data_IF_302028753524
#
_entry.id   IF_302028753524
#
_cell.length_a   1.000
_cell.length_b   1.000
_cell.length_c   1.000
_cell.angle_alpha   90.00
_cell.angle_beta   90.00
_cell.angle_gamma   90.00
#
_symmetry.space_group_name_H-M   'P 1'
#
loop_
_entity.id
_entity.type
_entity.pdbx_description
1 polymer ?
#
# COMPACT_ATOMS: atom_id res chain seq x y z
N UNK A 1 -24.35 -4.93 -4.28
CA UNK A 1 -24.35 -3.39 -4.59
C UNK A 1 -24.43 -3.08 -6.14
N UNK A 2 -25.22 -1.90 -6.63
CA UNK A 2 -25.38 -1.41 -7.72
C UNK A 2 -23.92 -0.93 -8.55
N UNK A 3 -23.11 -0.78 -9.21
CA UNK A 3 -21.55 -0.82 -9.34
C UNK A 3 -22.04 0.73 -9.96
N UNK A 4 -23.11 0.95 -10.34
CA UNK A 4 -23.43 1.97 -11.37
C UNK A 4 -23.60 3.34 -9.90
N UNK A 5 -23.48 3.59 -9.14
CA UNK A 5 -23.62 3.96 -7.44
C UNK A 5 -22.48 4.16 -6.79
N UNK A 6 -21.60 3.59 -6.93
CA UNK A 6 -20.03 3.64 -6.75
C UNK A 6 -19.64 4.67 -8.10
N UNK A 7 -19.78 4.68 -9.35
CA UNK A 7 -19.01 5.03 -10.29
C UNK A 7 -19.63 6.54 -9.99
N UNK A 8 -20.64 7.17 -9.69
CA UNK A 8 -21.50 8.23 -9.40
C UNK A 8 -20.56 8.67 -8.34
N UNK A 9 -20.22 7.90 -7.22
CA UNK A 9 -19.46 8.77 -6.20
C UNK A 9 -17.82 9.32 -6.99
N UNK A 10 -17.41 9.20 -8.21
CA UNK A 10 -16.20 9.50 -8.70
C UNK A 10 -15.26 7.90 -8.95
N UNK A 11 -15.55 6.65 -8.95
CA UNK A 11 -15.06 5.81 -8.96
C UNK A 11 -15.00 5.54 -10.11
N UNK A 12 -13.80 5.06 -10.66
CA UNK A 12 -13.39 4.39 -12.17
C UNK A 12 -14.07 3.17 -11.99
N UNK A 13 -14.54 2.30 -13.10
CA UNK A 13 -14.94 1.46 -13.18
C UNK A 13 -14.80 -0.02 -12.74
N UNK A 14 -12.98 -0.14 -13.08
CA UNK A 14 -12.28 -1.03 -12.69
C UNK A 14 -12.24 -0.83 -10.50
N UNK A 15 -12.05 0.18 -10.28
CA UNK A 15 -12.24 0.53 -8.65
C UNK A 15 -13.65 0.07 -7.96
N UNK A 16 -14.50 0.30 -8.46
CA UNK A 16 -16.01 -0.05 -8.47
C UNK A 16 -16.19 -1.45 -8.19
N UNK A 17 -15.23 -2.32 -9.33
CA UNK A 17 -15.35 -3.58 -9.48
C UNK A 17 -15.04 -4.25 -8.45
N UNK A 18 -13.32 -3.86 -8.46
CA UNK A 18 -12.79 -4.28 -7.18
C UNK A 18 -13.13 -3.76 -5.80
N UNK A 19 -13.67 -2.92 -5.55
CA UNK A 19 -14.69 -3.06 -4.59
C UNK A 19 -15.67 -3.65 -3.85
N UNK A 20 -16.77 -4.45 -4.88
CA UNK A 20 -17.43 -4.97 -4.91
C UNK A 20 -17.00 -6.61 -4.44
N UNK A 21 -16.09 -6.60 -5.29
CA UNK A 21 -15.27 -8.27 -5.03
C UNK A 21 -14.67 -8.26 -3.15
N UNK A 22 -14.17 -7.16 -3.02
CA UNK A 22 -13.58 -6.99 -1.92
C UNK A 22 -14.88 -7.64 -0.88
N UNK A 23 -16.08 -6.76 -1.01
CA UNK A 23 -17.55 -7.00 -0.14
C UNK A 23 -17.99 -8.24 -0.05
N UNK A 24 -17.73 -8.89 -1.13
CA UNK A 24 -18.20 -10.34 -1.27
C UNK A 24 -17.26 -11.16 -0.28
N UNK A 25 -15.83 -11.47 -0.87
CA UNK A 25 -14.93 -11.63 0.17
C UNK A 25 -15.62 -11.94 1.44
N UNK A 26 -15.53 -10.96 2.20
CA UNK A 26 -16.14 -10.52 3.59
C UNK A 26 -17.19 -10.90 4.13
N UNK A 27 -18.32 -11.12 3.10
CA UNK A 27 -19.81 -11.67 2.92
C UNK A 27 -19.83 -13.04 2.90
N UNK A 28 -18.83 -13.51 2.05
CA UNK A 28 -19.20 -14.86 2.60
C UNK A 28 -17.82 -15.77 2.61
N UNK A 29 -17.18 -15.14 3.60
CA UNK A 29 -16.08 -16.24 4.91
C UNK A 29 -14.86 -16.11 4.44
N UNK A 30 -14.86 -15.77 2.85
CA UNK A 30 -13.45 -15.97 2.34
C UNK A 30 -12.46 -15.55 2.95
N UNK A 31 -12.78 -14.36 3.84
CA UNK A 31 -11.80 -13.39 4.39
C UNK A 31 -12.29 -13.15 5.92
N UNK A 32 -11.64 -13.28 6.64
CA UNK A 32 -11.86 -13.26 8.38
C UNK A 32 -10.73 -12.74 8.84
N UNK A 33 -11.25 -11.26 9.45
CA UNK A 33 -10.82 -10.47 10.04
C UNK A 33 -10.46 -10.26 11.47
N UNK A 34 -10.76 -12.25 11.69
CA UNK A 34 -11.26 -12.64 13.20
C UNK A 34 -9.15 -12.56 14.06
N UNK A 35 -8.64 -13.27 12.99
CA UNK A 35 -7.70 -14.08 13.03
C UNK A 35 -6.50 -13.01 12.97
N UNK A 36 -6.88 -11.82 12.33
CA UNK A 36 -5.45 -10.64 11.69
C UNK A 36 -4.61 -10.23 12.21
N UNK A 37 -4.78 -10.34 13.71
CA UNK A 37 -3.79 -9.76 14.60
C UNK A 37 -2.63 -11.14 14.98
N UNK A 38 -2.91 -12.19 14.48
CA UNK A 38 -1.88 -13.09 15.06
C UNK A 38 -1.04 -13.67 13.70
N UNK A 39 -1.87 -13.16 12.67
CA UNK A 39 -0.60 -13.35 11.13
C UNK A 39 0.40 -12.79 11.45
N UNK A 40 0.95 -13.12 10.23
CA UNK A 40 2.62 -12.36 10.35
C UNK A 40 2.55 -11.71 8.92
N UNK A 41 3.17 -10.75 8.68
CA UNK A 41 2.91 -9.41 7.40
C UNK A 41 2.82 -10.16 6.43
N UNK A 42 3.39 -11.18 5.91
CA UNK A 42 3.71 -11.75 4.46
C UNK A 42 2.22 -13.14 4.77
N UNK A 43 1.72 -14.09 5.93
CA UNK A 43 0.53 -14.55 5.82
C UNK A 43 -0.87 -13.26 5.95
N UNK A 44 -0.62 -12.36 6.14
CA UNK A 44 -2.05 -11.50 6.32
C UNK A 44 -1.55 -10.52 4.44
N UNK A 45 -0.71 -10.43 3.76
CA UNK A 45 0.06 -10.12 2.39
C UNK A 45 -0.77 -11.03 1.39
N UNK A 46 -0.24 -12.72 1.77
CA UNK A 46 -1.09 -13.89 1.11
C UNK A 46 -2.33 -13.92 0.97
N UNK A 47 -2.99 -13.18 2.19
CA UNK A 47 -4.70 -13.95 2.15
C UNK A 47 -5.25 -12.26 1.35
N UNK A 48 -5.07 -11.24 1.51
CA UNK A 48 -5.27 -9.75 1.03
C UNK A 48 -5.43 -10.23 -0.25
N UNK A 49 -3.95 -10.74 -0.71
CA UNK A 49 -4.02 -10.60 -2.45
C UNK A 49 -4.54 -11.84 -3.35
N UNK A 50 -5.37 -12.43 -2.45
CA UNK A 50 -6.21 -13.69 -3.03
C UNK A 50 -7.62 -12.99 -3.84
N UNK A 51 -7.67 -11.64 -3.07
CA UNK A 51 -8.78 -10.63 -3.69
C UNK A 51 -8.46 -10.06 -5.06
N UNK A 52 -8.93 -10.20 -6.06
CA UNK A 52 -8.66 -9.80 -7.20
C UNK A 52 -9.02 -7.83 -7.20
N UNK A 53 -7.89 -7.61 -7.39
CA UNK A 53 -7.59 -6.22 -7.52
C UNK A 53 -7.24 -5.73 -6.30
N UNK A 54 -6.68 -6.48 -5.46
CA UNK A 54 -5.84 -6.24 -4.12
C UNK A 54 -4.49 -6.92 -4.48
N UNK A 55 -3.70 -5.80 -4.61
CA UNK A 55 -1.96 -6.39 -5.17
C UNK A 55 -0.88 -6.13 -3.81
N UNK A 56 0.02 -6.49 -3.66
CA UNK A 56 0.50 -6.27 -2.96
C UNK A 56 1.35 -5.32 -1.93
N UNK A 57 1.08 -3.93 -2.91
CA UNK A 57 1.78 -2.50 -2.49
C UNK A 57 0.14 -2.05 -1.85
N UNK A 58 -0.98 -2.63 -2.14
CA UNK A 58 -2.38 -2.37 -1.15
C UNK A 58 -2.78 -3.16 -0.22
N UNK A 59 -1.91 -4.28 0.23
CA UNK A 59 -1.89 -4.99 1.42
C UNK A 59 -0.72 -4.56 2.26
N UNK A 60 0.15 -3.83 1.96
CA UNK A 60 1.36 -3.37 2.23
C UNK A 60 0.92 -1.72 2.99
N UNK A 61 -0.06 -0.68 2.41
CA UNK A 61 -0.51 0.33 2.80
C UNK A 61 -1.72 -0.50 3.79
N UNK A 62 -2.69 -1.16 3.55
CA UNK A 62 -3.72 -2.13 4.93
C UNK A 62 -2.59 -2.22 5.97
N UNK A 63 -1.47 -2.76 6.11
CA UNK A 63 -1.09 -3.24 6.63
C UNK A 63 0.01 -2.00 7.76
N UNK A 64 0.40 -0.57 7.23
CA UNK A 64 0.65 -0.16 7.34
C UNK A 64 -0.22 0.73 8.18
N UNK A 65 -1.52 1.16 7.68
CA UNK A 65 -2.34 2.42 7.97
C UNK A 65 -3.41 2.00 8.89
N UNK A 66 -3.74 0.59 8.77
CA UNK A 66 -5.03 0.03 9.35
C UNK A 66 -4.84 -1.38 10.88
N UNK A 67 -3.78 -1.70 9.81
CA UNK A 67 -2.88 -3.02 11.04
C UNK A 67 -2.11 -2.40 12.15
N UNK A 68 -1.45 -0.79 11.44
CA UNK A 68 -0.74 -0.10 12.23
C UNK A 68 1.26 -0.78 12.71
N UNK A 69 1.14 -2.02 11.83
CA UNK A 69 2.65 -2.66 11.63
C UNK A 69 3.32 -1.82 11.75
N UNK A 70 4.95 -1.62 12.66
CA UNK A 70 5.73 -0.89 12.88
C UNK A 70 6.68 -1.18 11.30
N UNK A 71 6.76 -2.17 11.09
CA UNK A 71 8.31 -3.14 10.62
C UNK A 71 7.72 -3.60 8.97
N UNK A 72 6.95 -3.17 8.32
CA UNK A 72 6.13 -2.66 6.81
C UNK A 72 7.54 -1.89 6.18
N UNK A 73 7.85 -2.78 4.90
CA UNK A 73 8.77 -1.92 3.64
C UNK A 73 7.88 -2.38 2.50
N UNK A 74 7.34 -0.99 1.82
CA UNK A 74 6.94 -1.33 0.90
C UNK A 74 7.43 -0.82 -0.81
N UNK A 75 8.48 -1.83 -0.86
CA UNK A 75 9.54 -1.81 -1.99
C UNK A 75 8.53 -1.16 -3.22
N UNK A 76 7.97 -1.69 -3.71
CA UNK A 76 7.24 -1.27 -4.83
C UNK A 76 6.58 0.12 -4.72
N UNK A 77 6.64 0.68 -3.63
CA UNK A 77 5.89 2.15 -3.33
C UNK A 77 7.26 3.00 -4.24
N UNK A 78 5.97 4.09 -4.94
CA UNK A 78 6.95 4.85 -5.82
C UNK A 78 7.88 5.83 -5.27
N UNK A 79 6.85 6.63 -3.83
CA UNK A 79 7.19 7.57 -3.14
C UNK A 79 8.23 7.35 -2.34
N UNK A 80 7.74 5.89 -2.08
CA UNK A 80 9.61 5.29 -0.75
C UNK A 80 10.51 5.58 -2.17
N UNK A 81 10.25 4.77 -3.03
CA UNK A 81 11.23 4.99 -3.73
C UNK A 81 12.36 6.18 -4.32
N UNK A 82 11.39 6.92 -4.70
CA UNK A 82 11.78 8.21 -5.02
C UNK A 82 12.53 9.14 -3.79
N UNK A 83 12.12 8.98 -2.76
CA UNK A 83 12.75 9.79 -1.45
C UNK A 83 13.97 8.90 -0.89
N UNK A 84 14.22 7.66 -1.13
CA UNK A 84 15.22 6.60 -0.98
C UNK A 84 16.41 7.35 -1.97
N UNK A 85 15.94 7.45 -3.31
CA UNK A 85 16.84 8.03 -4.38
C UNK A 85 17.35 9.26 -3.89
N UNK A 86 16.46 10.14 -3.83
CA UNK A 86 16.85 11.18 -3.27
C UNK A 86 17.73 11.66 -2.17
N UNK A 87 17.47 10.57 -1.23
CA UNK A 87 18.52 10.74 -0.11
C UNK A 87 19.55 9.93 0.28
N UNK A 88 19.79 9.10 -0.44
CA UNK A 88 21.17 7.88 -0.72
C UNK A 88 21.70 7.94 -1.97
N UNK A 89 20.98 8.01 -3.25
CA UNK A 89 21.61 7.95 -4.58
C UNK A 89 21.83 9.66 -5.49
N UNK A 90 21.93 10.35 -4.34
CA UNK A 90 21.58 11.77 -5.56
C UNK A 90 20.42 11.62 -6.13
N UNK A 91 19.47 11.62 -6.12
CA UNK A 91 17.96 11.46 -6.76
C UNK A 91 18.34 10.53 -7.91
N UNK A 92 19.01 9.32 -7.74
CA UNK A 92 19.15 8.16 -8.95
C UNK A 92 18.09 7.36 -8.14
N UNK A 93 17.74 6.38 -9.15
CA UNK A 93 16.62 5.27 -8.82
C UNK A 93 17.45 3.85 -8.20
N UNK A 94 16.93 3.88 -6.67
CA UNK A 94 18.06 2.48 -6.28
C UNK A 94 17.14 1.46 -6.90
N UNK A 95 18.12 0.28 -6.79
CA UNK A 95 17.48 -1.13 -7.02
C UNK A 95 16.12 -1.51 -5.71
N UNK A 96 15.34 -2.42 -5.82
CA UNK A 96 15.07 -3.25 -4.68
C UNK A 96 15.87 -3.82 -3.79
N UNK A 97 16.65 -4.83 -4.18
CA UNK A 97 17.88 -5.06 -3.33
C UNK A 97 18.75 -4.38 -2.33
N UNK A 98 18.80 -2.97 -3.17
CA UNK A 98 19.46 -1.96 -2.32
C UNK A 98 18.77 -1.19 -1.50
N UNK A 99 17.27 -1.10 -1.60
CA UNK A 99 16.28 -0.56 -1.31
C UNK A 99 16.47 -1.46 0.34
N UNK A 100 15.77 -2.62 0.17
CA UNK A 100 15.77 -3.52 1.10
C UNK A 100 17.67 -3.49 1.85
N UNK A 101 18.73 -3.61 1.42
CA UNK A 101 19.87 -3.47 2.25
C UNK A 101 20.09 -2.17 3.25
N UNK A 102 19.57 -1.08 2.42
CA UNK A 102 19.62 -0.04 3.58
C UNK A 102 18.69 -0.03 4.66
N UNK A 103 17.26 -0.23 4.31
CA UNK A 103 16.06 -0.35 4.94
C UNK A 103 16.49 -1.38 6.22
N UNK A 104 17.21 -2.76 6.22
CA UNK A 104 17.62 -3.60 7.16
C UNK A 104 18.16 -2.64 8.29
N UNK A 105 18.83 -1.58 8.59
CA UNK A 105 18.72 -1.07 9.44
C UNK A 105 18.29 -0.33 10.04
N UNK A 106 17.17 -0.11 9.85
CA UNK A 106 15.54 0.23 10.10
C UNK A 106 14.75 -0.45 11.27
N UNK A 107 15.52 -1.76 11.11
CA UNK A 107 14.42 -2.47 11.57
C UNK A 107 14.35 -2.18 13.19
N UNK A 108 13.37 -2.34 13.82
CA UNK A 108 11.80 -3.23 13.43
C UNK A 108 10.76 -2.03 13.15
N UNK A 109 11.74 -1.13 13.12
CA UNK A 109 10.82 0.46 12.54
C UNK A 109 10.59 1.28 10.82
N UNK A 110 10.93 0.06 10.10
CA UNK A 110 10.77 0.18 8.39
C UNK A 110 9.47 1.30 8.20
N UNK A 111 8.29 1.25 8.75
CA UNK A 111 7.20 1.67 8.89
C UNK A 111 7.35 3.20 8.84
N UNK A 112 7.69 3.23 10.34
CA UNK A 112 8.15 4.84 10.68
C UNK A 112 8.96 5.15 9.84
N UNK A 113 10.39 4.37 9.42
CA UNK A 113 11.24 5.30 8.60
C UNK A 113 10.55 5.64 7.11
N UNK A 114 9.99 5.08 6.65
CA UNK A 114 9.16 4.71 5.52
C UNK A 114 7.96 6.62 5.70
N UNK A 115 7.51 6.53 6.12
CA UNK A 115 6.47 7.73 6.57
C UNK A 115 7.54 9.12 6.49
N UNK A 116 8.31 8.99 7.38
CA UNK A 116 9.38 10.40 7.39
C UNK A 116 10.10 10.37 5.62
N UNK A 117 10.27 9.25 5.05
CA UNK A 117 10.64 9.48 3.97
C UNK A 117 9.39 9.81 2.64
N UNK A 118 8.64 9.54 2.90
CA UNK A 118 7.42 10.20 1.98
C UNK A 118 6.96 11.88 2.91
N UNK A 119 7.34 12.27 3.94
CA UNK A 119 7.00 13.48 4.50
C UNK A 119 8.11 14.59 4.04
N UNK A 120 9.15 13.98 3.12
CA UNK A 120 10.64 14.65 2.94
C UNK A 120 10.48 15.25 1.55
N UNK A 121 9.40 14.40 0.77
CA UNK A 121 8.93 14.86 -0.77
C UNK A 121 8.36 15.92 -0.64
N UNK A 122 8.28 16.92 0.50
CA UNK A 122 6.75 17.80 0.53
C UNK A 122 5.22 17.35 0.48
N UNK A 123 4.27 18.34 0.42
CA UNK A 123 3.15 17.95 0.37
C UNK A 123 2.81 17.43 -0.83
N UNK A 124 2.09 16.09 -0.63
CA UNK A 124 1.07 16.26 -2.28
C UNK A 124 0.49 17.07 -2.70
N UNK A 125 1.28 17.85 -3.70
CA UNK A 125 0.24 19.16 -4.38
C UNK A 125 -0.76 18.21 -5.44
N UNK A 126 -1.99 18.27 -4.99
CA UNK A 126 -2.86 17.93 -5.53
C UNK A 126 -2.77 18.35 -7.13
N UNK A 127 -2.83 17.28 -8.15
CA UNK A 127 -2.48 17.79 -9.65
C UNK A 127 -3.79 18.68 -9.99
N UNK A 128 -3.70 19.89 -9.99
CA UNK A 128 -4.50 20.59 -10.75
C UNK A 128 -4.36 19.94 -12.29
N UNK A 129 -4.25 18.88 -13.00
CA UNK A 129 -4.59 18.74 -14.01
C UNK A 129 -6.06 19.04 -14.60
N UNK A 130 -6.19 20.52 -14.41
CA UNK A 130 -7.52 20.55 -15.48
C UNK A 130 -7.12 20.21 -16.87
N UNK A 131 -7.16 18.79 -17.63
CA UNK A 131 -7.37 18.71 -18.75
C UNK A 131 -8.10 17.87 -19.08
N UNK A 132 -9.21 18.08 -19.58
CA UNK A 132 -10.42 17.63 -20.52
C UNK A 132 -10.66 16.42 -20.54
#
# INVERSE_FOLDING_TARGET
MDPSRLRACGLSRTKSTHLIYLAEHFLYGSLDSTGWSDHDDEQLIAELTRVKGVGRWTAEMFLTFFMLRPDNLPVDDVGLRRAMGLHYDGDRPLSKPKIRQIAATWQPWRTVATWYLWRSLGPIRPTTDSGF
#
